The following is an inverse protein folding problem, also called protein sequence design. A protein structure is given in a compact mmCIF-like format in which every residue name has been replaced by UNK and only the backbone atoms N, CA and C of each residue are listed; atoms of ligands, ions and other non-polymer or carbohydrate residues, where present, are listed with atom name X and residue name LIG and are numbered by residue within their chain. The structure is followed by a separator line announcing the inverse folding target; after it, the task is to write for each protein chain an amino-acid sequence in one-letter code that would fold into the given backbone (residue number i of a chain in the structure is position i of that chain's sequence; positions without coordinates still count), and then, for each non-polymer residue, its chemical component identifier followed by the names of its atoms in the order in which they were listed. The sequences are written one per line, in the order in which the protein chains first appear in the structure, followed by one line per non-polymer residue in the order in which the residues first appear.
data_IF_393521004110
#
_entry.id   IF_393521004110
#
_cell.length_a   1.000
_cell.length_b   1.000
_cell.length_c   1.000
_cell.angle_alpha   90.00
_cell.angle_beta   90.00
_cell.angle_gamma   90.00
#
_symmetry.space_group_name_H-M   'P 1'
#
loop_
_entity.id
_entity.type
_entity.pdbx_description
1 polymer ?
#
# COMPACT_ATOMS: atom_id res chain seq x y z
N UNK A 1 -16.56 33.26 6.37
CA UNK A 1 -15.98 31.96 6.44
C UNK A 1 -14.51 32.14 7.25
N UNK A 2 -14.07 32.00 8.86
CA UNK A 2 -13.04 32.17 9.03
C UNK A 2 -11.50 32.26 7.88
N UNK A 3 -10.99 33.09 8.43
CA UNK A 3 -9.50 33.36 7.08
C UNK A 3 -8.55 32.54 6.86
N UNK A 4 -8.95 31.36 7.59
CA UNK A 4 -7.98 30.29 7.69
C UNK A 4 -8.25 28.55 6.67
N UNK A 5 -9.70 28.92 6.45
CA UNK A 5 -9.93 28.36 4.96
C UNK A 5 -10.18 28.77 3.57
N UNK A 6 -9.25 28.61 3.07
CA UNK A 6 -9.12 28.75 1.47
C UNK A 6 -9.94 28.65 0.81
N UNK A 7 -10.72 29.43 0.43
CA UNK A 7 -12.78 28.97 -0.16
C UNK A 7 -11.86 28.66 -1.58
N UNK A 8 -11.23 28.25 -2.06
CA UNK A 8 -10.49 27.73 -3.34
C UNK A 8 -10.08 26.35 -3.51
N UNK A 9 -9.83 26.17 -2.48
CA UNK A 9 -9.65 24.18 -2.33
C UNK A 9 -10.53 23.51 -1.84
N UNK A 10 -11.51 22.58 -2.46
CA UNK A 10 -12.22 21.67 -2.26
C UNK A 10 -11.41 20.32 -2.27
N UNK A 11 -11.89 19.65 -1.06
CA UNK A 11 -11.47 18.31 -0.05
C UNK A 11 -11.62 17.71 -1.03
N UNK A 12 -11.20 16.47 -1.76
CA UNK A 12 -11.48 15.18 -2.84
C UNK A 12 -11.24 14.15 -1.78
N UNK A 13 -12.28 13.04 -2.19
CA UNK A 13 -11.47 11.82 -1.29
C UNK A 13 -10.15 11.23 -1.54
N UNK A 14 -9.81 11.26 0.12
CA UNK A 14 -8.21 10.57 0.11
C UNK A 14 -7.52 11.81 -0.04
N UNK A 15 -7.72 13.15 0.37
CA UNK A 15 -6.69 13.89 0.29
C UNK A 15 -6.63 14.16 2.10
N UNK A 16 -5.36 14.64 2.44
CA UNK A 16 -4.70 14.93 3.97
C UNK A 16 -5.74 15.90 4.29
N UNK A 17 -6.71 15.50 4.85
CA UNK A 17 -7.37 16.87 5.69
C UNK A 17 -6.74 16.81 7.57
N UNK A 18 -6.23 17.98 7.68
CA UNK A 18 -5.95 18.24 9.06
C UNK A 18 -7.26 18.32 10.27
N UNK A 19 -7.18 17.33 11.29
CA UNK A 19 -8.13 17.63 12.22
C UNK A 19 -8.61 18.56 12.83
N UNK A 20 -7.88 19.55 12.77
CA UNK A 20 -8.63 20.86 13.00
C UNK A 20 -9.91 21.29 11.78
N UNK A 21 -9.30 20.73 10.30
CA UNK A 21 -10.70 21.15 9.51
C UNK A 21 -11.64 20.24 9.58
N UNK A 22 -11.30 18.56 9.95
CA UNK A 22 -12.36 18.06 9.75
C UNK A 22 -13.25 18.30 11.24
N UNK A 23 -12.63 18.68 12.21
CA UNK A 23 -13.75 19.49 13.56
C UNK A 23 -15.19 20.17 13.16
N UNK A 24 -14.17 21.53 11.89
CA UNK A 24 -14.76 22.12 11.64
C UNK A 24 -15.77 21.80 10.89
N UNK A 25 -15.72 20.69 9.71
CA UNK A 25 -16.85 20.13 8.76
C UNK A 25 -17.67 19.41 9.04
N UNK A 26 -17.19 18.62 10.69
CA UNK A 26 -18.46 17.88 11.23
C UNK A 26 -19.40 19.07 11.95
N UNK A 27 -18.80 20.03 12.56
CA UNK A 27 -19.39 20.83 12.76
C UNK A 27 -20.67 21.32 11.87
N UNK A 28 -19.98 21.65 10.78
CA UNK A 28 -20.96 22.64 9.63
C UNK A 28 -22.10 21.70 9.66
N UNK A 29 -22.07 20.49 9.08
CA UNK A 29 -22.71 19.33 9.31
C UNK A 29 -23.42 19.00 10.10
N UNK A 30 -23.40 19.94 11.53
CA UNK A 30 -24.40 19.20 12.60
C UNK A 30 -23.85 17.76 13.02
N UNK A 31 -22.76 17.73 13.15
CA UNK A 31 -22.25 16.08 13.73
C UNK A 31 -21.53 16.24 15.19
N UNK A 32 -21.65 17.67 15.77
CA UNK A 32 -20.85 17.63 16.43
C UNK A 32 -21.21 17.73 18.12
N UNK A 33 -21.48 16.96 18.58
CA UNK A 33 -22.27 17.10 20.32
C UNK A 33 -21.11 18.00 20.93
N UNK A 34 -21.52 18.79 22.30
CA UNK A 34 -21.01 19.37 22.61
C UNK A 34 -20.33 18.25 24.18
N UNK A 35 -19.60 17.66 24.21
CA UNK A 35 -19.57 17.10 25.63
C UNK A 35 -18.15 17.04 26.34
N UNK A 36 -17.53 17.85 26.84
CA UNK A 36 -16.32 17.32 27.71
C UNK A 36 -16.45 16.16 28.56
N UNK A 37 -16.33 15.20 27.95
CA UNK A 37 -16.23 14.12 28.88
C UNK A 37 -14.93 13.23 28.83
N UNK A 38 -14.14 13.23 29.93
CA UNK A 38 -13.13 12.86 30.31
C UNK A 38 -13.87 11.43 30.74
N UNK A 39 -13.75 10.26 29.79
CA UNK A 39 -14.46 9.17 29.60
C UNK A 39 -13.33 7.95 29.09
N UNK A 40 -12.67 7.34 30.05
CA UNK A 40 -12.01 5.96 29.88
C UNK A 40 -12.77 5.33 28.95
N UNK A 41 -12.06 5.10 27.63
CA UNK A 41 -12.59 4.45 26.18
C UNK A 41 -11.06 3.47 27.04
N UNK A 42 -11.19 2.20 27.77
CA UNK A 42 -10.91 0.90 27.51
C UNK A 42 -11.75 0.45 26.42
N UNK A 43 -10.81 0.01 25.18
CA UNK A 43 -11.63 -1.04 24.13
C UNK A 43 -12.18 -0.51 22.84
N UNK A 44 -10.68 0.41 21.95
CA UNK A 44 -10.95 0.55 20.63
C UNK A 44 -9.88 0.14 20.18
N UNK A 45 -9.27 -1.06 20.02
CA UNK A 45 -7.95 -1.25 19.31
C UNK A 45 -9.04 -1.31 17.94
N UNK A 46 -8.83 -0.28 17.18
CA UNK A 46 -8.87 0.21 15.99
C UNK A 46 -7.91 0.21 14.86
N UNK A 47 -7.73 -1.37 14.76
CA UNK A 47 -7.28 -1.48 14.10
C UNK A 47 -7.92 -1.60 12.66
N UNK A 48 -7.97 0.22 12.26
CA UNK A 48 -7.35 0.54 10.50
C UNK A 48 -6.06 -0.32 10.40
N UNK A 49 -6.67 -1.69 9.89
CA UNK A 49 -5.82 -2.56 8.79
C UNK A 49 -6.34 -1.86 7.60
N UNK A 50 -5.81 -0.44 7.56
CA UNK A 50 -5.44 0.36 6.14
C UNK A 50 -4.60 -0.16 5.11
N UNK A 51 -5.32 -1.14 4.72
CA UNK A 51 -4.83 -1.71 2.92
C UNK A 51 -3.18 -1.47 2.81
N UNK A 52 -2.67 -2.55 3.29
CA UNK A 52 -1.21 -2.99 2.65
C UNK A 52 -1.53 -2.87 1.62
N UNK A 53 -1.77 -1.66 0.27
CA UNK A 53 -0.53 -0.92 -0.50
C UNK A 53 0.80 -1.27 -0.52
N UNK A 54 0.95 -2.45 -0.46
CA UNK A 54 2.68 -2.88 -0.79
C UNK A 54 3.07 -2.04 -1.13
N UNK A 55 4.46 -1.72 -0.59
CA UNK A 55 5.65 -0.89 -1.18
C UNK A 55 5.93 -1.62 -2.80
N UNK A 56 5.31 -1.56 -3.71
CA UNK A 56 5.91 -1.59 -4.82
C UNK A 56 7.61 -0.44 -4.88
N UNK A 57 8.45 -0.95 -4.10
CA UNK A 57 9.57 -0.98 -4.51
C UNK A 57 10.26 -1.65 -5.98
N UNK A 58 9.77 -0.74 -7.30
CA UNK A 58 10.03 -1.22 -8.36
C UNK A 58 11.12 0.16 -8.56
N UNK A 59 12.26 -0.21 -9.09
CA UNK A 59 13.73 -0.10 -9.31
C UNK A 59 13.74 0.61 -10.33
N UNK A 60 13.64 2.75 -10.21
CA UNK A 60 13.88 2.88 -11.35
C UNK A 60 15.17 2.05 -12.57
N UNK A 61 14.54 1.28 -13.12
CA UNK A 61 15.29 0.93 -14.76
C UNK A 61 15.09 1.27 -15.93
N UNK A 62 15.49 2.65 -16.42
CA UNK A 62 15.30 3.32 -17.35
C UNK A 62 15.15 3.01 -18.45
N UNK A 63 14.26 3.25 -19.20
CA UNK A 63 13.60 2.65 -20.67
C UNK A 63 15.02 2.78 -21.40
N UNK A 64 15.73 1.11 -21.65
CA UNK A 64 16.12 1.48 -23.09
C UNK A 64 15.60 0.33 -24.55
N UNK A 65 15.35 1.39 -24.91
CA UNK A 65 14.54 0.40 -26.48
C UNK A 65 15.13 -0.08 -27.11
N UNK A 66 14.41 -1.03 -27.88
CA UNK A 66 14.37 -2.16 -28.93
C UNK A 66 15.45 -2.36 -29.62
N UNK A 67 16.28 -2.55 -29.29
CA UNK A 67 18.01 -2.80 -30.45
C UNK A 67 17.45 -4.34 -31.03
N UNK A 68 17.47 -4.57 -32.27
CA UNK A 68 17.07 -5.70 -32.99
C UNK A 68 18.31 -6.43 -32.64
N UNK A 69 18.60 -7.82 -32.50
CA UNK A 69 20.07 -8.50 -32.43
C UNK A 69 19.53 -10.35 -31.86
N UNK A 70 19.06 -10.90 -33.15
CA UNK A 70 18.94 -11.89 -32.82
C UNK A 70 20.08 -12.68 -33.10
N UNK A 71 20.63 -12.99 -31.68
CA UNK A 71 21.78 -13.82 -31.65
C UNK A 71 21.42 -15.59 -31.23
N UNK A 72 22.00 -16.09 -31.84
CA UNK A 72 21.99 -17.78 -32.00
C UNK A 72 22.64 -18.06 -30.87
N UNK A 73 22.55 -18.76 -29.55
CA UNK A 73 23.63 -19.21 -28.52
C UNK A 73 23.66 -20.34 -28.25
N UNK A 74 24.26 -20.78 -29.53
CA UNK A 74 25.06 -22.67 -29.20
C UNK A 74 25.11 -23.41 -28.27
N UNK A 75 24.53 -24.02 -27.75
CA UNK A 75 24.74 -24.59 -26.49
C UNK A 75 26.49 -25.56 -26.87
N UNK A 76 27.24 -25.66 -26.38
CA UNK A 76 28.05 -26.56 -26.14
C UNK A 76 28.05 -27.64 -24.65
N UNK A 77 27.95 -29.05 -25.44
CA UNK A 77 27.50 -30.25 -24.48
C UNK A 77 29.06 -30.57 -23.65
N UNK A 78 29.60 -30.07 -22.69
CA UNK A 78 30.66 -30.63 -22.05
C UNK A 78 29.99 -31.16 -21.32
N UNK A 79 30.84 -32.48 -21.02
CA UNK A 79 30.65 -33.64 -20.13
C UNK A 79 31.62 -34.02 -18.61
N UNK A 80 31.14 -34.53 -17.48
CA UNK A 80 32.33 -34.79 -16.46
C UNK A 80 32.61 -33.81 -15.41
N UNK A 81 31.37 -33.77 -14.92
CA UNK A 81 31.60 -33.64 -13.33
C UNK A 81 30.35 -33.57 -12.49
N UNK A 82 29.46 -34.32 -12.50
CA UNK A 82 28.23 -34.69 -12.36
C UNK A 82 27.90 -36.16 -11.75
N UNK A 83 28.48 -36.72 -11.04
CA UNK A 83 28.45 -38.15 -10.63
C UNK A 83 27.86 -37.93 -9.05
N UNK A 84 27.37 -37.55 -8.83
CA UNK A 84 26.79 -37.69 -7.18
C UNK A 84 25.25 -36.79 -7.16
N UNK A 85 25.10 -36.05 -7.80
CA UNK A 85 23.46 -35.57 -8.15
C UNK A 85 22.73 -35.93 -8.86
N UNK A 86 23.33 -36.66 -9.98
CA UNK A 86 22.14 -37.64 -10.98
C UNK A 86 21.35 -38.39 -10.55
N UNK A 87 22.23 -39.63 -9.33
CA UNK A 87 21.20 -40.65 -8.55
C UNK A 87 19.80 -40.16 -7.54
N UNK A 88 20.15 -38.68 -7.89
CA UNK A 88 18.64 -38.44 -7.17
C UNK A 88 17.73 -37.57 -7.85
N UNK A 89 17.64 -37.67 -9.23
CA UNK A 89 17.07 -37.36 -10.53
C UNK A 89 15.95 -38.14 -10.95
N UNK A 90 16.36 -39.71 -10.54
CA UNK A 90 15.88 -40.81 -11.25
C UNK A 90 14.81 -41.24 -9.99
N UNK A 91 14.86 -40.92 -8.45
CA UNK A 91 13.77 -41.19 -7.98
C UNK A 91 12.67 -40.31 -7.72
N UNK A 92 11.66 -40.80 -8.45
CA UNK A 92 10.30 -40.32 -9.00
C UNK A 92 9.41 -40.74 -7.46
N UNK A 93 9.69 -39.96 -6.78
CA UNK A 93 8.98 -40.05 -4.95
C UNK A 93 7.88 -38.21 -5.39
N UNK A 94 6.59 -39.03 -4.69
CA UNK A 94 5.25 -38.65 -5.03
C UNK A 94 5.37 -37.95 -3.23
N UNK A 95 5.62 -36.74 -2.81
CA UNK A 95 5.37 -36.54 -1.87
C UNK A 95 3.79 -36.17 -1.63
N UNK A 96 3.22 -36.58 -0.41
CA UNK A 96 1.47 -36.45 -0.36
C UNK A 96 1.78 -35.01 -0.63
N UNK A 97 0.51 -34.00 -1.03
CA UNK A 97 0.40 -32.70 -0.84
C UNK A 97 -0.26 -32.42 0.43
N UNK A 98 0.43 -31.70 1.35
CA UNK A 98 -0.11 -30.54 2.47
C UNK A 98 -1.18 -29.82 2.41
N UNK A 99 -2.26 -30.17 3.10
CA UNK A 99 -3.19 -29.41 3.31
C UNK A 99 -3.54 -27.91 3.00
N UNK A 100 -3.56 -27.78 1.98
CA UNK A 100 -3.37 -25.63 2.16
C UNK A 100 -4.11 -25.33 2.82
N UNK A 101 -3.73 -24.35 3.86
CA UNK A 101 -4.72 -23.66 4.88
C UNK A 101 -4.83 -22.56 4.40
N UNK A 102 -6.10 -22.43 3.90
CA UNK A 102 -6.31 -21.16 3.16
C UNK A 102 -6.68 -20.29 4.02
N UNK A 103 -6.19 -19.26 4.32
CA UNK A 103 -6.89 -17.74 4.41
C UNK A 103 -8.08 -17.23 3.64
N UNK A 104 -9.07 -17.11 3.88
CA UNK A 104 -10.32 -16.55 2.75
C UNK A 104 -9.70 -14.83 2.57
N UNK A 105 -9.34 -14.13 3.08
CA UNK A 105 -8.66 -12.37 2.86
C UNK A 105 -7.92 -12.68 1.94
N UNK A 106 -6.24 -13.40 2.36
CA UNK A 106 -5.16 -13.10 1.36
C UNK A 106 -5.76 -14.21 -0.16
N UNK A 107 -6.17 -14.86 -0.11
CA UNK A 107 -6.81 -15.36 -1.73
C UNK A 107 -7.93 -14.10 -1.98
N UNK A 108 -8.44 -13.67 -0.93
CA UNK A 108 -9.41 -12.73 -2.30
C UNK A 108 -8.98 -11.39 -3.04
N UNK A 109 -7.84 -11.01 -1.66
CA UNK A 109 -6.91 -10.06 -1.83
C UNK A 109 -5.81 -10.39 -3.43
N UNK A 110 -5.87 -11.68 -3.45
CA UNK A 110 -4.99 -11.99 -4.44
C UNK A 110 -5.82 -11.94 -6.04
N UNK A 111 -7.34 -12.94 -5.64
CA UNK A 111 -7.94 -12.42 -6.66
C UNK A 111 -8.40 -10.79 -6.84
N UNK A 112 -8.35 -10.05 -6.47
CA UNK A 112 -8.51 -8.36 -6.79
C UNK A 112 -7.38 -7.85 -7.47
N UNK A 113 -6.17 -8.38 -7.18
CA UNK A 113 -4.94 -7.85 -7.54
C UNK A 113 -4.51 -8.46 -8.97
N UNK A 114 -5.04 -10.02 -8.98
CA UNK A 114 -5.37 -10.64 -10.68
C UNK A 114 -6.02 -10.00 -11.34
N UNK A 115 -7.05 -9.63 -10.85
CA UNK A 115 -8.30 -8.78 -11.68
C UNK A 115 -7.78 -7.76 -11.93
N UNK A 116 -7.05 -6.42 -11.07
CA UNK A 116 -6.83 -5.23 -11.53
C UNK A 116 -5.61 -5.62 -12.67
N UNK A 117 -4.35 -6.32 -12.50
CA UNK A 117 -3.71 -6.70 -13.58
C UNK A 117 -4.56 -6.87 -14.85
N UNK A 118 -5.11 -8.02 -14.79
CA UNK A 118 -5.91 -8.23 -15.89
C UNK A 118 -6.43 -6.99 -16.53
N UNK A 119 -6.95 -6.53 -16.11
CA UNK A 119 -8.06 -5.30 -16.45
C UNK A 119 -6.85 -3.79 -17.04
N UNK A 120 -5.66 -3.69 -16.48
CA UNK A 120 -4.06 -2.99 -17.07
C UNK A 120 -4.09 -3.64 -18.40
N UNK A 121 -4.07 -5.08 -18.11
CA UNK A 121 -3.47 -5.46 -19.43
C UNK A 121 -4.63 -5.31 -20.63
N UNK A 122 -6.55 -5.07 -20.08
CA UNK A 122 -7.01 -5.02 -21.41
C UNK A 122 -7.07 -3.74 -21.93
N UNK A 123 -6.58 -2.73 -21.18
CA UNK A 123 -6.50 -1.25 -21.57
C UNK A 123 -5.17 -1.06 -23.41
N UNK A 124 -5.91 -0.53 -24.18
CA UNK A 124 -5.66 -0.51 -25.40
C UNK A 124 -4.31 -0.12 -25.83
N UNK A 125 -3.28 -0.28 -26.11
CA UNK A 125 -1.98 -0.08 -26.04
C UNK A 125 -1.96 1.46 -26.12
N UNK A 126 -2.63 2.03 -27.22
CA UNK A 126 -2.89 3.57 -27.32
C UNK A 126 -2.90 4.54 -26.30
N UNK A 127 -3.85 3.90 -25.10
CA UNK A 127 -4.53 4.81 -23.98
C UNK A 127 -3.69 3.82 -23.03
N UNK A 128 -2.65 3.13 -23.12
CA UNK A 128 -1.68 2.83 -21.68
C UNK A 128 -1.04 3.85 -21.23
N UNK A 129 -0.01 4.31 -21.73
CA UNK A 129 0.85 5.66 -21.69
C UNK A 129 -0.23 7.01 -20.61
N UNK A 130 -0.98 6.67 -21.07
CA UNK A 130 -2.09 8.19 -20.15
C UNK A 130 -2.31 7.16 -19.43
N UNK A 131 -2.85 5.97 -18.86
CA UNK A 131 -3.43 5.28 -17.58
C UNK A 131 -1.58 4.98 -16.37
N UNK A 132 -0.50 5.16 -17.35
CA UNK A 132 0.91 5.09 -16.44
C UNK A 132 0.81 6.16 -15.86
N UNK A 133 0.72 7.54 -16.67
CA UNK A 133 0.75 8.76 -16.30
C UNK A 133 -0.33 9.30 -15.03
N UNK A 134 -1.37 8.70 -15.22
CA UNK A 134 -2.86 9.43 -14.26
C UNK A 134 -2.64 8.28 -13.58
N UNK A 135 -1.71 7.16 -13.05
CA UNK A 135 -1.64 6.00 -11.70
C UNK A 135 -0.24 6.68 -10.87
N UNK A 136 0.65 7.30 -11.89
CA UNK A 136 1.90 7.35 -11.07
C UNK A 136 1.72 8.72 -10.89
N UNK A 137 0.58 9.80 -11.06
CA UNK A 137 0.39 11.22 -10.24
C UNK A 137 -0.10 10.60 -8.99
N UNK A 138 -1.23 9.92 -9.07
CA UNK A 138 -2.27 9.59 -8.07
C UNK A 138 -1.46 9.13 -6.89
N UNK A 139 -0.62 8.32 -7.30
CA UNK A 139 0.62 7.56 -6.62
C UNK A 139 1.49 8.53 -5.87
N UNK A 140 1.84 9.44 -6.55
CA UNK A 140 3.15 10.41 -6.05
C UNK A 140 2.17 11.18 -5.25
N UNK A 141 0.73 11.53 -5.54
CA UNK A 141 -0.11 12.18 -4.38
C UNK A 141 -0.61 11.41 -3.10
N UNK A 142 -0.64 10.24 -3.16
CA UNK A 142 -0.88 9.35 -2.11
C UNK A 142 0.65 9.50 -0.81
N UNK A 143 1.35 8.94 -1.83
CA UNK A 143 3.08 9.50 -1.09
C UNK A 143 2.76 10.46 -0.03
N UNK A 144 2.76 11.78 -0.82
CA UNK A 144 2.49 12.90 -0.33
C UNK A 144 1.57 13.11 0.84
N UNK A 145 0.48 12.69 0.89
CA UNK A 145 -0.64 12.62 2.26
C UNK A 145 -0.34 11.60 3.03
N UNK A 146 0.63 9.97 2.90
CA UNK A 146 0.75 9.06 3.87
C UNK A 146 2.04 10.20 4.60
N UNK A 147 2.97 11.07 3.82
CA UNK A 147 4.03 11.40 4.59
C UNK A 147 3.26 12.73 5.46
N UNK A 148 2.40 13.44 5.15
CA UNK A 148 1.47 13.87 6.38
C UNK A 148 0.93 13.41 7.16
N UNK A 149 -0.38 12.29 6.82
CA UNK A 149 -0.72 11.11 7.92
C UNK A 149 0.38 10.85 8.93
N UNK A 150 1.43 10.23 8.84
CA UNK A 150 2.66 9.51 9.63
C UNK A 150 3.06 10.90 10.50
N UNK A 151 3.33 11.55 10.27
CA UNK A 151 3.99 13.25 10.76
C UNK A 151 3.41 13.33 11.65
N UNK A 152 1.80 13.92 11.50
CA UNK A 152 0.99 13.83 12.46
C UNK A 152 0.26 12.84 13.39
N UNK A 153 0.48 11.62 13.40
CA UNK A 153 0.60 10.41 13.77
C UNK A 153 1.29 10.67 14.72
N UNK A 154 2.73 10.82 14.38
CA UNK A 154 3.99 11.16 15.50
C UNK A 154 3.94 12.45 16.55
N UNK A 155 3.40 13.33 16.10
CA UNK A 155 2.83 14.08 16.67
C UNK A 155 1.92 14.09 18.04
N UNK A 156 0.57 13.29 17.48
CA UNK A 156 0.12 12.58 18.79
C UNK A 156 0.12 11.46 19.60
N UNK A 157 0.88 10.91 19.31
CA UNK A 157 1.56 9.85 19.76
C UNK A 157 2.79 10.44 20.40
N UNK A 158 3.45 11.31 20.91
CA UNK A 158 4.06 12.36 21.46
C UNK A 158 3.63 12.99 22.25
N UNK A 159 2.70 13.60 22.16
CA UNK A 159 1.54 14.68 22.94
C UNK A 159 1.02 13.39 23.74
N UNK A 160 0.33 12.49 23.46
CA UNK A 160 -0.02 11.40 24.53
C UNK A 160 0.54 10.59 25.13
N UNK A 161 1.85 10.40 25.12
CA UNK A 161 3.22 9.90 25.81
C UNK A 161 3.49 11.14 26.68
N UNK A 162 3.21 12.84 26.77
CA UNK A 162 3.47 14.14 27.08
C UNK A 162 2.18 14.13 28.65
N UNK A 163 1.26 13.98 28.30
CA UNK A 163 -0.21 13.81 29.29
C UNK A 163 0.23 12.53 29.87
N UNK A 164 0.54 11.66 29.62
CA UNK A 164 0.57 10.47 30.15
C UNK A 164 1.42 10.69 31.52
N UNK A 165 2.78 11.41 30.58
CA UNK A 165 4.33 11.33 31.86
C UNK A 165 3.50 12.65 33.13
N UNK A 166 2.79 13.96 32.53
CA UNK A 166 2.21 14.55 33.46
C UNK A 166 1.51 14.10 34.19
N UNK A 167 0.27 13.42 34.02
CA UNK A 167 -0.87 12.48 34.95
C UNK A 167 0.26 11.85 35.57
N UNK A 168 1.36 10.82 35.37
CA UNK A 168 1.81 10.35 36.58
C UNK A 168 2.70 10.89 37.67
N UNK A 169 3.05 12.29 37.51
CA UNK A 169 3.60 13.21 37.93
C UNK A 169 2.84 13.84 39.17
N UNK A 170 1.70 13.92 38.71
CA UNK A 170 0.51 14.78 40.12
C UNK A 170 0.21 13.44 41.09
#
# INVERSE_FOLDING_TARGET
LPPHLSPFVEEAEGDYVPPERQALINRQLGLQEDSGVEEDEEGSEDEEEDEEEEEEEESEEEEEEPEKGRGKRKRKHETEAATADQAKKLNMSVEAGAPENFNVEQKLQRQTMEERRLAEMMIPKKKKRLYDKIMFAKKKKNQETRKLKEKREAIETQKKSESKKKKKKQ
#
